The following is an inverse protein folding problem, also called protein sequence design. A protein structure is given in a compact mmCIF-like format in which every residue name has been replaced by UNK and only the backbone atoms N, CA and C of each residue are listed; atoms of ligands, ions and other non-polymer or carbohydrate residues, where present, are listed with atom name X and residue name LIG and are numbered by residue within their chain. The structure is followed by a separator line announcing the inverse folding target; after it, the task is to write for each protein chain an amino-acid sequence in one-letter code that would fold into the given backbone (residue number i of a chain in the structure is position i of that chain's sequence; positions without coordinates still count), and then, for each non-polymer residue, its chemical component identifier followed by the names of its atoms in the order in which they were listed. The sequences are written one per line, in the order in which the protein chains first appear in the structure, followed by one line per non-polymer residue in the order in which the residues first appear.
data_IF_557091347045
#
_entry.id   IF_557091347045
#
_cell.length_a   1.000
_cell.length_b   1.000
_cell.length_c   1.000
_cell.angle_alpha   90.00
_cell.angle_beta   90.00
_cell.angle_gamma   90.00
#
_symmetry.space_group_name_H-M   'P 1'
#
loop_
_entity.id
_entity.type
_entity.pdbx_description
1 polymer ?
#
# COMPACT_ATOMS: atom_id res chain seq x y z
N UNK A 1 -25.49 22.70 -2.02
CA UNK A 1 -24.00 22.11 -1.67
C UNK A 1 -23.42 21.69 -0.36
N UNK A 2 -24.35 21.93 0.24
CA UNK A 2 -23.32 21.79 1.80
C UNK A 2 -23.63 20.25 2.27
N UNK A 3 -24.09 19.14 1.63
CA UNK A 3 -23.88 18.20 1.73
C UNK A 3 -22.94 17.37 1.60
N UNK A 4 -22.04 17.83 0.95
CA UNK A 4 -20.72 16.88 0.12
C UNK A 4 -19.54 16.76 0.97
N UNK A 5 -18.97 18.07 2.10
CA UNK A 5 -18.27 18.19 2.73
C UNK A 5 -18.46 17.80 3.93
N UNK A 6 -19.59 17.83 4.67
CA UNK A 6 -20.24 17.36 5.61
C UNK A 6 -20.43 15.48 5.45
N UNK A 7 -20.17 14.94 4.92
CA UNK A 7 -20.45 13.85 4.15
C UNK A 7 -19.04 12.97 4.67
N UNK A 8 -17.81 13.78 4.30
CA UNK A 8 -16.25 13.51 4.00
C UNK A 8 -15.68 13.63 5.19
N UNK A 9 -16.34 14.23 6.32
CA UNK A 9 -15.90 14.57 8.11
C UNK A 9 -16.15 13.39 8.43
N UNK A 10 -17.67 13.03 8.46
CA UNK A 10 -18.19 12.08 8.63
C UNK A 10 -17.82 10.56 8.33
N UNK A 11 -17.59 10.66 7.31
CA UNK A 11 -16.48 9.23 6.83
C UNK A 11 -14.79 9.14 7.40
N UNK A 12 -14.58 10.37 7.55
CA UNK A 12 -13.02 10.16 8.19
C UNK A 12 -13.35 9.87 9.36
N UNK A 13 -14.31 11.03 10.15
CA UNK A 13 -14.30 10.04 11.52
C UNK A 13 -14.83 8.18 11.79
N UNK A 14 -15.40 7.88 10.90
CA UNK A 14 -15.84 6.63 11.07
C UNK A 14 -14.34 5.59 10.81
N UNK A 15 -13.96 6.46 9.82
CA UNK A 15 -12.93 5.48 9.34
C UNK A 15 -11.49 5.42 10.49
N UNK A 16 -11.08 6.68 11.33
CA UNK A 16 -10.49 6.95 12.07
C UNK A 16 -10.79 6.28 12.85
N UNK A 17 -11.99 5.90 13.82
CA UNK A 17 -12.49 4.63 14.50
C UNK A 17 -12.01 3.30 14.13
N UNK A 18 -12.76 3.19 13.10
CA UNK A 18 -12.23 1.96 12.50
C UNK A 18 -10.61 1.39 12.81
N UNK A 19 -9.71 1.98 12.05
CA UNK A 19 -8.26 2.17 12.51
C UNK A 19 -7.69 2.10 13.84
N UNK A 20 -8.17 2.51 14.42
CA UNK A 20 -7.84 2.42 16.06
C UNK A 20 -8.66 1.43 16.75
N UNK A 21 -9.40 0.35 15.82
CA UNK A 21 -9.62 -1.08 16.91
C UNK A 21 -8.22 -1.74 15.80
N UNK A 22 -7.92 -2.44 16.80
CA UNK A 22 -6.55 -3.19 15.95
C UNK A 22 -7.73 -4.47 15.43
N UNK A 23 -8.40 -4.47 14.67
CA UNK A 23 -8.86 -5.79 14.02
C UNK A 23 -8.80 -6.03 12.80
N UNK A 24 -8.43 -6.72 11.69
CA UNK A 24 -8.53 -7.53 10.43
C UNK A 24 -8.86 -6.33 9.53
N UNK A 25 -9.74 -5.23 9.54
CA UNK A 25 -9.52 -4.33 8.39
C UNK A 25 -9.22 -3.10 9.17
N UNK A 26 -8.14 -3.09 9.90
CA UNK A 26 -7.25 -1.82 10.15
C UNK A 26 -6.35 -1.02 9.35
N UNK A 27 -6.17 -2.08 8.73
CA UNK A 27 -5.32 -1.65 7.33
C UNK A 27 -6.18 -1.19 6.32
N UNK A 28 -7.42 -1.61 5.88
CA UNK A 28 -8.45 -1.29 4.90
C UNK A 28 -8.52 -0.14 4.89
N UNK A 29 -9.28 0.46 6.66
CA UNK A 29 -9.47 1.59 7.12
C UNK A 29 -8.70 2.59 7.19
N UNK A 30 -7.41 1.93 7.55
CA UNK A 30 -5.92 2.95 7.08
C UNK A 30 -5.77 3.97 5.53
N UNK A 31 -6.11 2.59 4.43
CA UNK A 31 -5.71 3.12 3.20
C UNK A 31 -7.34 4.12 2.89
N UNK A 32 -8.65 3.59 3.16
CA UNK A 32 -9.37 4.33 3.02
C UNK A 32 -9.74 5.87 3.27
N UNK A 33 -9.21 5.82 4.99
CA UNK A 33 -8.68 7.26 5.40
C UNK A 33 -8.14 8.29 4.78
N UNK A 34 -7.06 7.53 4.20
CA UNK A 34 -5.81 8.14 3.25
C UNK A 34 -6.37 8.53 2.47
N UNK A 35 -7.20 7.67 1.65
CA UNK A 35 -8.10 8.75 0.36
C UNK A 35 -8.77 9.40 0.39
N UNK A 36 -9.76 9.37 1.42
CA UNK A 36 -10.73 10.05 2.26
C UNK A 36 -10.17 11.78 1.91
N UNK A 37 -9.20 11.59 3.10
CA UNK A 37 -8.20 13.14 3.42
C UNK A 37 -7.68 13.59 2.23
N UNK A 38 -6.48 12.77 1.56
CA UNK A 38 -6.26 13.48 0.38
C UNK A 38 -7.88 14.13 -0.93
N UNK A 39 -8.82 12.80 -0.99
CA UNK A 39 -9.63 13.78 -2.00
C UNK A 39 -10.69 14.93 -1.36
N UNK A 40 -10.68 15.21 0.00
CA UNK A 40 -11.33 16.39 0.73
C UNK A 40 -10.27 17.61 0.84
N UNK A 41 -8.82 17.22 0.72
CA UNK A 41 -8.00 18.26 0.74
C UNK A 41 -7.59 18.70 -0.82
N UNK A 42 -8.17 18.05 -1.36
CA UNK A 42 -8.76 18.40 -3.15
C UNK A 42 -9.70 19.46 -3.24
N UNK A 43 -10.79 18.76 -2.79
CA UNK A 43 -11.55 19.45 -2.90
C UNK A 43 -11.84 21.15 -2.19
N UNK A 44 -11.04 21.49 -0.83
CA UNK A 44 -10.75 22.34 -0.51
C UNK A 44 -10.04 23.15 -1.42
N UNK A 45 -8.85 22.42 -1.72
CA UNK A 45 -7.84 23.31 -2.90
C UNK A 45 -8.46 23.87 -3.97
N UNK A 46 -10.01 23.13 -3.83
CA UNK A 46 -10.54 23.76 -5.80
C UNK A 46 -11.35 24.85 -4.95
N UNK A 47 -12.27 24.62 -4.11
CA UNK A 47 -13.08 25.35 -3.43
C UNK A 47 -12.39 25.76 -1.93
N UNK A 48 -12.08 26.88 -1.66
CA UNK A 48 -11.32 27.68 -0.59
C UNK A 48 -12.74 28.36 -0.23
N UNK A 49 -12.64 27.97 1.65
CA UNK A 49 -13.35 28.40 2.32
C UNK A 49 -13.63 30.05 2.37
N UNK A 50 -14.94 29.83 2.09
CA UNK A 50 -15.17 32.11 2.19
C UNK A 50 -14.83 32.43 3.96
N UNK A 51 -13.64 33.37 3.55
CA UNK A 51 -13.14 34.05 4.94
C UNK A 51 -14.90 34.91 5.64
N UNK A 52 -15.16 34.49 6.56
CA UNK A 52 -16.53 35.17 7.31
C UNK A 52 -18.00 34.95 6.93
N UNK A 53 -18.04 33.51 6.32
CA UNK A 53 -19.39 33.04 6.38
C UNK A 53 -19.67 32.62 7.90
N UNK A 54 -20.42 33.11 8.64
CA UNK A 54 -20.72 32.58 9.30
C UNK A 54 -21.67 31.29 9.72
N UNK A 55 -21.29 30.17 9.00
CA UNK A 55 -22.24 29.12 8.97
C UNK A 55 -21.65 28.11 10.53
N UNK A 56 -23.24 27.44 10.57
CA UNK A 56 -22.89 27.08 12.24
C UNK A 56 -21.92 24.72 11.99
N UNK A 57 -21.30 25.26 11.35
CA UNK A 57 -20.18 24.32 11.20
C UNK A 57 -19.24 24.87 12.37
N UNK A 58 -17.98 23.59 12.84
CA UNK A 58 -16.96 24.06 13.70
C UNK A 58 -15.55 24.51 13.06
N UNK A 59 -14.59 24.89 13.45
CA UNK A 59 -13.69 25.33 12.29
C UNK A 59 -13.51 24.09 11.06
N UNK A 60 -13.49 24.19 9.91
CA UNK A 60 -13.26 23.48 8.95
C UNK A 60 -11.40 23.02 8.68
N UNK A 61 -11.02 21.72 8.86
CA UNK A 61 -9.72 21.84 8.41
C UNK A 61 -9.37 21.93 7.09
N UNK A 62 -8.19 22.74 7.53
CA UNK A 62 -7.22 23.66 6.32
C UNK A 62 -6.82 22.16 5.53
N UNK A 63 -6.22 22.86 4.18
CA UNK A 63 -5.71 22.05 3.47
C UNK A 63 -4.42 21.35 3.78
N UNK A 64 -3.93 21.90 4.27
CA UNK A 64 -2.77 21.14 4.75
C UNK A 64 -2.93 20.30 6.27
N UNK A 65 -3.44 20.11 6.59
CA UNK A 65 -3.68 19.75 7.88
C UNK A 65 -4.66 18.60 7.28
N UNK A 66 -5.35 18.62 6.51
CA UNK A 66 -6.06 17.14 5.58
C UNK A 66 -4.67 16.71 5.06
N UNK A 67 -3.75 17.33 4.51
CA UNK A 67 -2.74 16.35 3.75
C UNK A 67 -1.90 15.52 4.74
N UNK A 68 -1.40 16.44 5.59
CA UNK A 68 -0.93 15.96 6.86
C UNK A 68 -1.29 14.54 7.06
N UNK A 69 -2.61 14.42 7.55
CA UNK A 69 -3.53 13.58 7.92
C UNK A 69 -3.38 12.07 7.10
N UNK A 70 -3.48 12.98 5.60
CA UNK A 70 -3.43 11.56 4.49
C UNK A 70 -2.15 11.39 5.01
N UNK A 71 -1.01 11.63 4.53
CA UNK A 71 0.33 11.36 4.96
C UNK A 71 0.49 10.11 6.08
N UNK A 72 0.10 10.73 7.02
CA UNK A 72 0.14 9.67 8.10
C UNK A 72 -0.53 8.62 8.09
N UNK A 73 -1.96 8.36 7.49
CA UNK A 73 -2.70 7.27 7.58
C UNK A 73 -1.71 6.16 6.28
N UNK A 74 -1.28 6.72 5.71
CA UNK A 74 -0.52 5.91 4.39
C UNK A 74 0.79 5.36 5.14
N UNK A 75 1.89 6.22 5.89
CA UNK A 75 2.55 6.08 6.63
C UNK A 75 2.03 4.91 7.49
N UNK A 76 1.06 4.89 8.23
CA UNK A 76 0.47 3.77 9.17
C UNK A 76 0.29 2.52 8.40
N UNK A 77 -0.61 2.63 7.44
CA UNK A 77 -0.80 1.26 6.96
C UNK A 77 0.34 0.77 5.87
N UNK A 78 1.66 1.17 5.70
CA UNK A 78 2.34 1.11 5.08
C UNK A 78 3.60 -0.51 6.06
N UNK A 79 3.35 0.28 7.69
CA UNK A 79 4.04 0.58 8.40
C UNK A 79 3.41 -1.05 9.21
N UNK A 80 1.95 -1.45 9.00
CA UNK A 80 1.33 -2.54 9.44
C UNK A 80 1.80 -3.83 9.25
N UNK A 81 2.78 -4.35 9.83
CA UNK A 81 3.09 -6.02 9.70
C UNK A 81 2.12 -6.50 9.84
N UNK A 82 1.27 -6.54 10.01
CA UNK A 82 0.07 -7.35 10.05
C UNK A 82 -0.62 -7.87 8.68
N UNK A 83 -0.53 -6.50 8.06
CA UNK A 83 -1.23 -6.49 6.82
C UNK A 83 -0.30 -7.30 5.52
N UNK A 84 -0.81 -8.05 4.47
CA UNK A 84 -0.02 -8.21 3.11
C UNK A 84 1.13 -7.32 2.74
N UNK A 85 2.72 -7.94 2.54
CA UNK A 85 3.64 -6.95 1.90
C UNK A 85 2.81 -6.74 0.79
N UNK A 86 2.15 -6.77 0.15
CA UNK A 86 1.28 -6.05 -1.38
C UNK A 86 1.02 -5.26 -1.32
N UNK A 87 0.11 -4.55 0.33
CA UNK A 87 -1.05 -3.88 0.81
C UNK A 87 -0.27 -2.59 0.97
N UNK A 88 1.12 -3.33 1.90
CA UNK A 88 1.76 -2.45 2.50
C UNK A 88 2.71 -1.68 1.33
N UNK A 89 3.29 -2.25 0.85
CA UNK A 89 4.17 -1.68 -1.02
C UNK A 89 3.00 -0.74 -1.41
N UNK A 90 1.82 -0.69 -1.66
CA UNK A 90 1.00 -0.21 -2.32
C UNK A 90 0.53 1.14 -1.22
N UNK A 91 0.45 1.13 -0.11
CA UNK A 91 0.37 2.11 0.92
C UNK A 91 1.79 2.91 1.04
N UNK A 92 3.26 2.15 0.67
CA UNK A 92 4.42 2.98 0.76
C UNK A 92 4.52 3.62 -0.48
N UNK A 93 4.24 3.28 -1.58
CA UNK A 93 3.85 3.85 -3.00
C UNK A 93 3.24 5.09 -3.31
N UNK A 94 1.88 5.27 -1.91
CA UNK A 94 0.99 6.09 -2.12
C UNK A 94 1.60 7.18 -1.23
N UNK A 95 2.35 6.69 -0.15
CA UNK A 95 3.02 7.57 0.39
C UNK A 95 3.95 8.26 0.34
N UNK A 96 5.10 7.62 -0.86
CA UNK A 96 6.42 8.57 -1.15
C UNK A 96 5.94 9.24 -2.79
N UNK A 97 4.48 8.77 -3.34
CA UNK A 97 4.11 10.37 -4.39
C UNK A 97 3.44 11.09 -3.82
N UNK A 98 2.69 10.88 -2.84
CA UNK A 98 2.31 12.40 -1.98
C UNK A 98 3.63 13.12 -1.39
N UNK A 99 4.06 12.68 -0.45
CA UNK A 99 5.29 13.46 -0.19
C UNK A 99 6.24 14.10 -1.05
N UNK A 100 6.85 13.30 -1.71
CA UNK A 100 7.58 13.68 -3.20
C UNK A 100 6.73 14.59 -3.61
N UNK A 101 5.34 14.63 -4.01
CA UNK A 101 4.22 16.14 -4.65
C UNK A 101 4.79 17.19 -4.02
N UNK A 102 4.52 17.07 -2.48
CA UNK A 102 5.05 18.48 -1.07
C UNK A 102 5.33 18.79 -1.41
N UNK A 103 7.11 18.07 -1.36
CA UNK A 103 8.38 18.53 -0.79
C UNK A 103 9.58 17.36 -1.40
N UNK A 104 9.65 17.22 -2.29
CA UNK A 104 10.71 16.88 -3.33
C UNK A 104 12.14 16.74 -3.03
N UNK A 105 12.23 15.60 -2.68
CA UNK A 105 13.79 15.39 -2.46
C UNK A 105 13.64 15.10 -0.71
N UNK A 106 12.59 15.31 0.49
CA UNK A 106 12.34 15.48 1.63
C UNK A 106 12.82 13.96 2.26
N UNK A 107 13.68 14.11 3.71
CA UNK A 107 13.54 12.59 4.08
C UNK A 107 12.58 11.80 3.87
N UNK A 108 11.70 12.12 4.52
CA UNK A 108 10.50 11.57 4.32
C UNK A 108 9.99 11.00 2.87
N UNK A 109 10.50 11.67 2.34
CA UNK A 109 9.99 11.08 0.95
C UNK A 109 10.87 9.75 0.59
N UNK A 110 11.98 9.83 1.09
CA UNK A 110 13.00 9.27 1.05
C UNK A 110 13.02 7.96 1.52
N UNK A 111 11.88 8.11 2.89
CA UNK A 111 11.89 6.83 3.32
C UNK A 111 10.86 5.84 3.38
N UNK A 112 9.65 6.69 2.71
CA UNK A 112 8.76 6.09 2.36
C UNK A 112 9.48 5.25 0.32
N UNK A 113 9.96 5.61 -0.36
CA UNK A 113 10.12 5.26 -1.62
C UNK A 113 11.41 4.08 -1.33
N UNK A 114 12.09 4.14 0.28
CA UNK A 114 12.87 3.36 0.42
C UNK A 114 12.28 2.29 1.19
N UNK A 115 11.14 2.08 1.87
CA UNK A 115 10.27 1.12 2.60
C UNK A 115 9.69 0.42 1.40
N UNK A 116 9.06 1.22 0.76
CA UNK A 116 8.51 0.45 -0.82
C UNK A 116 9.26 -0.27 -1.89
N UNK A 117 10.45 0.13 -1.87
CA UNK A 117 11.95 -0.90 -2.28
C UNK A 117 11.74 -1.86 -1.58
N UNK A 118 12.15 -1.83 -0.23
CA UNK A 118 12.68 -3.19 0.42
C UNK A 118 11.13 -4.05 0.53
N UNK A 119 9.97 -3.48 0.49
CA UNK A 119 8.96 -4.67 0.20
C UNK A 119 8.49 -5.56 -1.18
N UNK A 120 9.34 -4.75 -2.04
CA UNK A 120 9.17 -5.70 -3.29
C UNK A 120 9.77 -7.46 -3.26
N UNK A 121 10.63 -7.92 -2.47
CA UNK A 121 10.83 -9.07 -2.84
C UNK A 121 9.86 -9.65 -2.01
N UNK A 122 9.45 -9.31 -1.07
CA UNK A 122 8.33 -9.98 -0.41
C UNK A 122 6.51 -9.46 -1.13
N UNK A 123 6.97 -8.54 -1.61
CA UNK A 123 5.47 -8.30 -2.32
C UNK A 123 5.16 -8.97 -4.05
N UNK A 124 6.88 -10.07 -4.26
CA UNK A 124 7.03 -10.36 -5.45
C UNK A 124 7.04 -12.05 -5.23
N UNK A 125 6.90 -12.29 -3.91
CA UNK A 125 7.43 -13.95 -3.66
C UNK A 125 5.92 -14.88 -4.12
N UNK A 126 6.32 -15.51 -5.15
CA UNK A 126 6.29 -16.27 -5.87
C UNK A 126 4.47 -17.42 -5.35
N UNK A 127 3.52 -17.40 -5.45
CA UNK A 127 2.25 -18.97 -5.59
C UNK A 127 1.05 -18.18 -4.83
N UNK A 128 1.11 -17.07 -4.89
CA UNK A 128 -0.24 -16.32 -5.79
C UNK A 128 -0.22 -16.93 -6.92
N UNK A 129 -1.09 -17.41 -7.78
CA UNK A 129 -1.18 -17.37 -9.11
C UNK A 129 -0.67 -16.69 -9.91
N UNK A 130 -0.14 -16.69 -11.06
CA UNK A 130 1.15 -15.72 -12.03
C UNK A 130 0.10 -14.44 -12.17
N UNK A 131 -1.15 -14.62 -12.78
CA UNK A 131 -2.27 -13.42 -13.19
C UNK A 131 -2.39 -12.71 -11.78
N UNK A 132 -2.41 -13.23 -10.63
CA UNK A 132 -2.78 -12.25 -9.57
C UNK A 132 -1.45 -11.49 -9.21
N UNK A 133 -0.04 -12.10 -9.55
CA UNK A 133 1.28 -11.63 -9.44
C UNK A 133 1.38 -10.59 -10.31
N UNK A 134 1.29 -10.83 -11.53
CA UNK A 134 1.28 -10.00 -12.67
C UNK A 134 0.17 -8.81 -12.73
N UNK A 135 -0.95 -8.76 -12.11
CA UNK A 135 -1.96 -7.85 -12.16
C UNK A 135 -1.57 -6.94 -10.93
N UNK A 136 -0.76 -7.40 -9.79
CA UNK A 136 -0.31 -6.74 -8.79
C UNK A 136 0.96 -5.79 -8.82
N UNK A 137 1.78 -6.58 -9.50
CA UNK A 137 2.92 -5.73 -10.01
C UNK A 137 3.20 -4.84 -11.05
N UNK A 138 2.00 -4.90 -11.75
CA UNK A 138 1.95 -4.02 -12.66
C UNK A 138 1.03 -2.71 -12.52
N UNK A 139 0.52 -2.57 -10.63
CA UNK A 139 0.20 -1.72 -10.10
C UNK A 139 1.65 -0.79 -9.46
N UNK A 140 2.81 -1.57 -9.17
CA UNK A 140 3.77 -0.96 -9.05
C UNK A 140 4.62 -0.12 -10.15
N UNK A 141 4.81 1.16 -9.85
CA UNK A 141 5.33 2.10 -10.59
C UNK A 141 6.96 1.53 -11.52
N UNK A 142 6.95 1.39 -12.96
CA UNK A 142 8.01 1.62 -13.83
C UNK A 142 9.02 2.72 -12.83
N UNK A 143 10.13 2.33 -12.33
CA UNK A 143 11.44 3.02 -11.92
C UNK A 143 11.26 3.69 -10.49
N UNK A 144 10.53 2.42 -9.13
CA UNK A 144 10.56 2.86 -8.00
C UNK A 144 11.86 2.78 -7.46
N UNK A 145 12.60 1.66 -7.83
CA UNK A 145 13.91 1.89 -6.89
C UNK A 145 14.80 2.43 -7.88
N UNK A 146 14.46 3.23 -8.64
CA UNK A 146 15.25 4.32 -9.46
C UNK A 146 14.97 5.93 -8.47
N UNK A 147 13.74 5.79 -8.34
CA UNK A 147 13.09 7.01 -7.91
C UNK A 147 13.83 7.13 -6.25
N UNK A 148 13.57 6.04 -5.45
CA UNK A 148 13.91 5.41 -3.93
C UNK A 148 15.77 6.42 -4.09
N UNK A 149 16.75 5.56 -5.51
CA UNK A 149 18.04 6.06 -5.00
C UNK A 149 18.28 7.26 -5.54
N UNK A 150 17.42 7.86 -6.37
CA UNK A 150 17.83 9.40 -6.55
C UNK A 150 17.40 10.25 -5.22
N UNK A 151 16.19 9.76 -4.86
CA UNK A 151 15.83 10.31 -2.62
C UNK A 151 16.95 10.18 -2.41
N UNK A 152 17.48 9.16 -1.84
CA UNK A 152 18.93 8.76 -0.95
C UNK A 152 19.86 9.77 -1.57
N UNK A 153 20.28 9.86 -2.68
CA UNK A 153 21.23 10.49 -3.02
C UNK A 153 20.94 12.22 -2.93
N UNK A 154 19.88 12.68 -3.13
CA UNK A 154 19.35 13.69 -2.38
C UNK A 154 19.41 14.04 -1.04
N UNK A 155 19.82 13.28 -0.10
CA UNK A 155 19.63 12.90 1.10
C UNK A 155 21.51 12.70 1.29
N UNK A 156 22.40 12.84 0.72
CA UNK A 156 23.17 12.58 1.00
C UNK A 156 24.55 11.04 1.00
N UNK A 157 22.90 10.06 1.09
CA UNK A 157 23.54 8.72 1.61
C UNK A 157 23.86 7.79 0.13
N UNK A 158 24.73 8.01 -0.55
CA UNK A 158 25.03 7.01 -1.95
C UNK A 158 25.11 5.40 -1.55
N UNK A 159 25.24 4.92 -0.23
CA UNK A 159 25.56 3.83 0.02
C UNK A 159 24.29 3.11 -0.18
N UNK A 160 23.03 3.65 0.27
CA UNK A 160 21.74 3.47 1.11
C UNK A 160 21.08 3.66 -0.54
N UNK A 161 21.49 4.64 -1.50
CA UNK A 161 21.13 4.52 -2.98
C UNK A 161 20.99 2.91 -3.45
N UNK A 162 22.27 3.01 -3.73
CA UNK A 162 22.97 1.40 -4.60
C UNK A 162 22.66 0.76 -3.90
N UNK A 163 22.31 -0.09 -2.49
CA UNK A 163 21.33 -1.38 -2.03
C UNK A 163 20.17 -1.13 -2.31
N UNK A 164 19.47 0.23 -2.91
CA UNK A 164 18.26 0.31 -3.13
C UNK A 164 17.90 -0.11 -4.74
N UNK A 165 18.66 0.05 -5.43
CA UNK A 165 18.58 -0.17 -6.90
C UNK A 165 19.08 -1.67 -6.82
N UNK A 166 20.60 -2.03 -6.30
CA UNK A 166 20.77 -3.83 -6.86
C UNK A 166 19.49 -4.70 -6.12
N UNK A 167 18.86 -4.18 -4.83
CA UNK A 167 17.62 -5.04 -4.32
C UNK A 167 16.14 -4.65 -5.66
N UNK A 168 16.20 -3.90 -6.10
CA UNK A 168 15.30 -3.14 -7.41
C UNK A 168 15.54 -4.26 -8.49
N UNK A 169 16.96 -4.69 -8.64
CA UNK A 169 17.29 -5.77 -9.80
C UNK A 169 17.43 -6.46 -9.44
N UNK A 170 17.71 -7.02 -8.49
CA UNK A 170 17.52 -8.40 -7.99
C UNK A 170 16.31 -9.01 -8.05
N UNK A 171 15.19 -8.23 -8.12
CA UNK A 171 13.55 -8.56 -7.62
C UNK A 171 13.34 -8.58 -9.16
N UNK A 172 13.50 -7.65 -10.04
CA UNK A 172 13.82 -7.64 -11.73
C UNK A 172 13.85 -9.37 -12.29
N UNK A 173 15.21 -9.70 -11.86
CA UNK A 173 16.46 -10.54 -12.77
C UNK A 173 15.44 -11.91 -11.71
N UNK A 174 15.18 -11.49 -10.67
CA UNK A 174 14.58 -13.53 -10.18
C UNK A 174 13.32 -13.25 -10.97
N UNK A 175 12.40 -12.12 -11.27
CA UNK A 175 11.14 -12.57 -12.44
C UNK A 175 11.69 -13.05 -13.73
N UNK A 176 12.35 -12.68 -14.26
CA UNK A 176 12.89 -12.76 -15.57
C UNK A 176 14.02 -14.48 -15.57
N UNK A 177 14.60 -14.41 -14.47
CA UNK A 177 14.69 -15.97 -14.66
C UNK A 177 14.10 -17.30 -13.76
N UNK A 178 13.33 -17.00 -13.50
CA UNK A 178 12.06 -17.83 -12.69
C UNK A 178 10.83 -18.18 -13.35
N UNK A 179 10.84 -16.76 -14.86
CA UNK A 179 9.92 -17.41 -16.02
C UNK A 179 9.93 -18.62 -16.64
N UNK A 180 10.96 -19.50 -16.46
CA UNK A 180 12.01 -20.52 -16.96
C UNK A 180 11.80 -21.98 -16.34
N UNK A 181 11.84 -21.82 -15.66
CA UNK A 181 12.83 -23.20 -14.10
C UNK A 181 11.54 -23.98 -13.47
N UNK A 182 11.76 -23.23 -11.92
CA UNK A 182 11.57 -23.98 -10.88
C UNK A 182 10.43 -24.62 -10.61
N UNK A 183 8.93 -23.98 -10.43
CA UNK A 183 8.06 -24.32 -9.87
C UNK A 183 7.18 -25.49 -11.11
N UNK A 184 7.66 -25.22 -12.44
CA UNK A 184 6.94 -26.37 -13.05
C UNK A 184 8.00 -27.53 -13.24
N UNK A 185 9.35 -27.42 -12.76
CA UNK A 185 10.07 -28.60 -12.77
C UNK A 185 9.50 -29.16 -11.27
N UNK A 186 9.28 -28.97 -10.39
CA UNK A 186 8.61 -29.36 -9.03
C UNK A 186 7.45 -29.66 -9.47
N UNK A 187 6.30 -29.19 -10.09
CA UNK A 187 5.14 -30.38 -10.18
C UNK A 187 5.36 -31.42 -11.33
N UNK A 188 6.30 -30.81 -12.12
CA UNK A 188 6.90 -32.01 -13.08
C UNK A 188 7.24 -33.50 -12.56
N UNK A 189 8.27 -33.18 -11.16
CA UNK A 189 9.15 -33.75 -11.04
C UNK A 189 8.05 -34.46 -9.48
N UNK A 190 7.01 -33.95 -8.82
CA UNK A 190 6.33 -34.41 -7.90
C UNK A 190 5.17 -33.36 -7.00
N UNK A 191 4.30 -34.33 -8.37
CA UNK A 191 2.82 -32.79 -8.22
C UNK A 191 2.29 -32.67 -6.79
N UNK A 192 2.32 -33.87 -5.41
CA UNK A 192 2.40 -34.03 -4.19
C UNK A 192 2.84 -32.53 -3.39
N UNK A 193 4.43 -32.25 -3.67
CA UNK A 193 5.27 -31.81 -2.62
C UNK A 193 4.64 -29.89 -3.77
N UNK A 194 4.56 -30.18 -4.49
CA UNK A 194 4.19 -28.40 -5.12
C UNK A 194 2.58 -28.66 -5.00
N UNK A 195 1.36 -29.59 -4.45
CA UNK A 195 0.03 -29.07 -3.78
C UNK A 195 0.08 -28.44 -2.18
N UNK A 196 1.43 -29.10 -1.99
CA UNK A 196 1.54 -29.10 -0.25
C UNK A 196 2.11 -27.86 -0.42
N UNK A 197 3.12 -27.62 -0.88
CA UNK A 197 3.88 -26.43 -1.01
C UNK A 197 2.94 -25.18 -0.74
N UNK A 198 2.01 -24.86 -1.94
CA UNK A 198 0.63 -24.45 -2.56
C UNK A 198 -0.45 -23.95 -1.14
N UNK A 199 -0.79 -25.28 -0.30
CA UNK A 199 -1.58 -25.50 0.47
C UNK A 199 -1.17 -24.58 1.69
N UNK A 200 0.36 -25.15 2.45
CA UNK A 200 0.88 -24.84 2.81
C UNK A 200 0.82 -23.17 2.93
N UNK A 201 0.70 -22.54 1.90
CA UNK A 201 0.98 -20.93 1.56
C UNK A 201 0.05 -20.56 1.79
N UNK A 202 -1.46 -20.97 1.12
CA UNK A 202 -2.53 -20.62 1.74
C UNK A 202 -3.12 -20.35 2.99
N UNK A 203 -2.62 -21.42 3.69
CA UNK A 203 -2.90 -21.38 5.29
C UNK A 203 -1.77 -20.30 5.52
N UNK A 204 -0.47 -20.03 5.84
CA UNK A 204 -0.12 -19.13 6.10
C UNK A 204 -0.24 -17.59 5.37
N UNK A 205 -1.05 -17.44 4.61
CA UNK A 205 -1.48 -16.26 3.99
C UNK A 205 -3.24 -16.34 4.70
N UNK A 206 -4.31 -17.11 4.73
CA UNK A 206 -5.15 -17.00 5.35
C UNK A 206 -4.90 -17.11 7.10
N UNK A 207 -4.23 -17.43 7.68
CA UNK A 207 -3.55 -17.02 9.06
C UNK A 207 -3.22 -15.71 9.01
N UNK A 208 -3.17 -15.27 8.70
CA UNK A 208 -2.48 -12.93 8.32
C UNK A 208 -3.89 -13.02 7.91
N UNK A 209 -4.95 -13.03 7.52
CA UNK A 209 -5.87 -12.67 6.49
C UNK A 209 -7.11 -13.08 7.52
N UNK A 210 -8.01 -13.01 8.48
CA UNK A 210 -8.89 -14.21 8.71
C UNK A 210 -9.99 -13.72 8.28
N UNK A 211 -10.34 -12.59 8.11
CA UNK A 211 -11.37 -11.82 6.84
C UNK A 211 -11.65 -12.42 5.97
N UNK A 212 -10.83 -12.65 5.02
CA UNK A 212 -11.28 -14.36 3.55
C UNK A 212 -11.72 -14.81 3.62
N UNK A 213 -11.49 -15.91 5.16
CA UNK A 213 -12.57 -16.81 5.17
C UNK A 213 -14.13 -16.80 5.13
N UNK A 214 -14.84 -15.96 5.21
CA UNK A 214 -15.74 -15.13 5.16
C UNK A 214 -16.81 -15.40 3.27
N UNK A 215 -15.71 -14.79 3.02
CA UNK A 215 -16.40 -14.90 1.66
C UNK A 215 -16.30 -16.34 0.38
N UNK A 216 -15.22 -17.50 1.43
CA UNK A 216 -15.72 -18.48 0.19
C UNK A 216 -16.34 -19.50 1.01
N UNK A 217 -16.41 -19.63 2.24
CA UNK A 217 -17.62 -20.87 2.39
C UNK A 217 -18.78 -20.00 2.03
N UNK A 218 -19.35 -19.56 0.85
CA UNK A 218 -20.64 -19.37 0.36
C UNK A 218 -20.56 -19.32 -0.79
N UNK A 219 -19.47 -20.06 -1.92
CA UNK A 219 -19.61 -20.16 -2.98
C UNK A 219 -19.29 -21.86 -3.74
N UNK A 220 -19.31 -22.78 -2.24
CA UNK A 220 -19.29 -23.75 -2.53
C UNK A 220 -20.75 -24.79 -2.67
N UNK A 221 -20.93 -25.40 -3.41
CA UNK A 221 -22.39 -26.40 -3.26
C UNK A 221 -22.08 -27.06 -2.41
N UNK A 222 -23.08 -27.70 -1.59
CA UNK A 222 -22.91 -29.01 -0.78
C UNK A 222 -23.40 -29.83 -1.67
N UNK A 223 -22.90 -30.74 -0.91
CA UNK A 223 -23.19 -32.19 -1.85
C UNK A 223 -24.61 -32.64 -1.86
#
# INVERSE_FOLDING_TARGET
MEGSADGLGEAVDILEAAAAQDGPDAHEALIRLAAALRQWAAHVRENPPVRGGAGDGGPQPDFATLRRRSTDAWRLAARREAAPAFRRLHAASLWSAQTTEEHPGSAEAAEASALAVRLLPLAAWRGLDRLSQESRLKSVRFGLATGAAADQLAQGDPAQALELLELGRGVLWSQKLDGRTDLKLLGAASPELAESLTRVRVLLEEARDPSAHTGRKRLLPTP
#
